data_IF_713342436123
#
_entry.id   IF_713342436123
#
_cell.length_a   1.000
_cell.length_b   1.000
_cell.length_c   1.000
_cell.angle_alpha   90.00
_cell.angle_beta   90.00
_cell.angle_gamma   90.00
#
_symmetry.space_group_name_H-M   'P 1'
#
loop_
_entity.id
_entity.type
_entity.pdbx_description
1 polymer ?
#
# COMPACT_ATOMS: atom_id res chain seq x y z
N UNK A 1 -81.53 30.18 -27.12
CA UNK A 1 -80.63 29.28 -25.81
C UNK A 1 -81.05 29.94 -24.79
N UNK A 2 -80.98 28.63 -23.49
CA UNK A 2 -81.28 28.83 -22.61
C UNK A 2 -80.08 29.52 -21.71
N UNK A 3 -80.10 30.27 -20.88
CA UNK A 3 -78.97 31.51 -20.57
C UNK A 3 -79.32 30.79 -18.75
N UNK A 4 -80.40 30.47 -18.31
CA UNK A 4 -80.78 29.72 -17.07
C UNK A 4 -79.16 28.77 -16.59
N UNK A 5 -78.91 27.38 -17.44
CA UNK A 5 -78.25 26.52 -16.75
C UNK A 5 -76.80 26.93 -16.88
N UNK A 6 -76.25 27.82 -17.35
CA UNK A 6 -75.33 28.42 -17.60
C UNK A 6 -74.78 28.97 -16.88
N UNK A 7 -75.87 29.82 -16.29
CA UNK A 7 -75.80 30.80 -15.00
C UNK A 7 -75.48 30.04 -13.93
N UNK A 8 -76.44 28.83 -13.22
CA UNK A 8 -76.24 28.10 -12.68
C UNK A 8 -75.14 27.37 -12.10
N UNK A 9 -74.35 26.96 -13.41
CA UNK A 9 -73.07 26.44 -13.63
C UNK A 9 -72.13 27.37 -13.40
N UNK A 10 -72.48 28.52 -13.59
CA UNK A 10 -71.55 29.73 -13.37
C UNK A 10 -71.10 29.76 -11.78
N UNK A 11 -72.48 29.98 -11.57
CA UNK A 11 -72.24 29.89 -9.79
C UNK A 11 -71.67 28.98 -9.35
N UNK A 12 -71.92 27.76 -9.35
CA UNK A 12 -71.41 26.79 -8.82
C UNK A 12 -70.00 26.73 -9.29
N UNK A 13 -69.41 26.97 -10.19
CA UNK A 13 -67.71 27.15 -10.31
C UNK A 13 -67.55 28.30 -9.49
N UNK A 14 -68.07 29.40 -9.06
CA UNK A 14 -67.47 30.87 -8.97
C UNK A 14 -67.52 30.29 -7.31
N UNK A 15 -68.51 29.37 -6.38
CA UNK A 15 -68.64 29.13 -5.01
C UNK A 15 -67.40 28.08 -5.31
N UNK A 16 -67.09 27.26 -5.75
CA UNK A 16 -65.86 26.00 -5.79
C UNK A 16 -64.39 26.93 -5.79
N UNK A 17 -64.67 28.02 -6.78
CA UNK A 17 -62.94 28.48 -6.91
C UNK A 17 -62.63 29.27 -5.76
N UNK A 18 -63.95 29.94 -4.90
CA UNK A 18 -63.60 30.69 -3.61
C UNK A 18 -63.73 29.81 -2.34
N UNK A 19 -63.97 28.64 -2.26
CA UNK A 19 -63.90 27.27 -1.39
C UNK A 19 -62.15 26.83 -1.64
N UNK A 20 -61.15 27.00 -3.00
CA UNK A 20 -60.37 26.12 -2.74
C UNK A 20 -59.28 26.71 -1.90
N UNK A 21 -59.17 26.25 -0.89
CA UNK A 21 -58.06 26.51 -0.16
C UNK A 21 -56.27 26.11 -1.02
N UNK A 22 -55.87 27.47 -1.63
CA UNK A 22 -54.80 27.77 -2.23
C UNK A 22 -53.88 27.98 -0.25
N UNK A 23 -52.65 27.01 -1.01
CA UNK A 23 -51.69 26.87 0.35
C UNK A 23 -51.13 28.47 0.00
N UNK A 24 -50.92 29.10 0.95
CA UNK A 24 -50.29 30.39 1.12
C UNK A 24 -48.80 30.68 0.16
N UNK A 25 -48.04 31.05 -0.34
CA UNK A 25 -46.80 30.54 -1.17
C UNK A 25 -46.01 30.80 0.02
N UNK A 26 -45.78 29.34 0.20
CA UNK A 26 -44.64 29.03 0.97
C UNK A 26 -43.53 29.11 0.13
N UNK A 27 -42.39 30.59 0.73
CA UNK A 27 -41.09 30.23 -0.24
C UNK A 27 -41.29 29.33 -0.47
N UNK A 28 -41.07 28.73 -1.56
CA UNK A 28 -40.57 27.95 -2.52
C UNK A 28 -39.12 27.95 -2.65
N UNK A 29 -38.00 27.38 -1.65
CA UNK A 29 -36.65 26.80 -1.42
C UNK A 29 -35.58 28.05 -1.96
N UNK A 30 -36.02 29.28 -2.67
CA UNK A 30 -35.13 29.89 -2.89
C UNK A 30 -34.64 31.09 -2.11
N UNK A 31 -35.36 31.02 -0.86
CA UNK A 31 -34.64 31.72 0.29
C UNK A 31 -33.55 31.12 0.68
N UNK A 32 -33.25 30.07 0.77
CA UNK A 32 -31.58 29.47 1.11
C UNK A 32 -30.67 30.06 0.22
N UNK A 33 -31.03 30.43 -0.94
CA UNK A 33 -29.95 30.69 -2.24
C UNK A 33 -30.10 32.05 -2.12
N UNK A 34 -30.84 32.94 -0.88
CA UNK A 34 -31.03 34.51 -0.89
C UNK A 34 -30.30 35.09 -0.14
N UNK A 35 -29.56 34.24 0.63
CA UNK A 35 -28.79 34.15 1.48
C UNK A 35 -27.38 34.98 1.59
N UNK A 36 -26.98 33.73 0.63
CA UNK A 36 -25.66 33.98 0.03
C UNK A 36 -26.03 34.95 -1.01
N UNK A 37 -24.71 36.18 -1.21
CA UNK A 37 -24.71 37.06 -2.48
C UNK A 37 -24.22 36.33 -4.04
N UNK A 38 -24.89 36.07 -5.08
CA UNK A 38 -24.44 34.78 -5.92
C UNK A 38 -22.63 35.41 -6.58
N UNK A 39 -22.28 36.79 -5.82
CA UNK A 39 -20.80 36.84 -5.73
C UNK A 39 -19.49 36.30 -4.49
N UNK A 40 -20.38 35.20 -3.60
CA UNK A 40 -19.63 34.59 -2.83
C UNK A 40 -20.34 32.82 -3.40
N UNK A 41 -21.22 32.54 -4.13
CA UNK A 41 -21.60 31.18 -4.87
C UNK A 41 -20.73 30.87 -6.18
N UNK A 42 -20.08 32.48 -7.11
CA UNK A 42 -19.21 32.36 -7.58
C UNK A 42 -18.37 33.24 -7.43
N UNK A 43 -17.33 32.52 -7.03
CA UNK A 43 -16.18 32.76 -6.24
C UNK A 43 -14.97 33.12 -7.66
N UNK A 44 -14.43 33.96 -7.74
CA UNK A 44 -13.57 34.17 -8.98
C UNK A 44 -12.88 32.88 -9.05
N UNK A 45 -12.71 32.09 -9.73
CA UNK A 45 -11.44 31.11 -9.99
C UNK A 45 -10.20 31.38 -9.51
N UNK A 46 -10.05 30.93 -8.12
CA UNK A 46 -8.79 31.12 -7.68
C UNK A 46 -7.42 31.06 -8.64
N UNK A 47 -6.16 32.04 -7.93
CA UNK A 47 -5.05 31.82 -8.69
C UNK A 47 -4.82 30.60 -9.52
N UNK A 48 -4.65 29.62 -8.64
CA UNK A 48 -4.18 28.33 -9.05
C UNK A 48 -5.49 27.28 -9.49
N UNK A 49 -6.31 27.85 -9.93
CA UNK A 49 -7.86 27.45 -10.54
C UNK A 49 -7.76 27.45 -11.70
N UNK A 50 -7.88 28.89 -11.92
CA UNK A 50 -7.11 29.56 -13.23
C UNK A 50 -6.03 28.94 -14.12
N UNK A 51 -5.31 28.72 -13.73
CA UNK A 51 -3.87 27.23 -13.98
C UNK A 51 -4.50 25.86 -14.77
N UNK A 52 -5.71 25.65 -14.26
CA UNK A 52 -5.70 24.82 -15.28
C UNK A 52 -6.66 24.69 -16.05
N UNK A 53 -7.54 25.72 -16.38
CA UNK A 53 -8.22 26.16 -17.51
C UNK A 53 -7.40 27.21 -18.14
N UNK A 54 -6.23 27.52 -18.12
CA UNK A 54 -5.69 28.35 -19.37
C UNK A 54 -4.55 26.73 -20.32
N UNK A 55 -5.04 26.51 -20.72
CA UNK A 55 -4.63 25.31 -21.65
C UNK A 55 -2.70 25.92 -21.61
N UNK A 56 -2.16 25.89 -21.66
CA UNK A 56 -1.08 26.15 -21.71
C UNK A 56 -0.54 25.08 -22.53
N UNK A 57 0.10 25.52 -23.89
CA UNK A 57 0.40 25.10 -25.14
C UNK A 57 1.72 24.57 -24.09
N UNK A 58 1.71 22.66 -24.52
CA UNK A 58 3.38 22.66 -24.20
C UNK A 58 4.02 22.60 -23.33
N UNK A 59 4.07 22.28 -22.28
CA UNK A 59 5.75 21.74 -21.39
C UNK A 59 4.82 20.20 -21.05
N UNK A 60 5.77 19.28 -21.59
CA UNK A 60 6.33 18.29 -21.33
C UNK A 60 6.76 18.18 -20.12
N UNK A 61 6.65 17.49 -19.09
CA UNK A 61 7.05 17.57 -18.11
C UNK A 61 8.09 17.09 -17.87
N UNK A 62 9.16 18.09 -17.81
CA UNK A 62 10.49 17.82 -17.08
C UNK A 62 10.84 18.30 -15.79
N UNK A 63 10.73 17.19 -14.48
CA UNK A 63 11.26 17.55 -13.12
C UNK A 63 9.89 17.04 -12.40
N UNK A 64 10.22 16.45 -11.17
CA UNK A 64 9.33 16.06 -9.92
C UNK A 64 8.73 16.77 -9.16
N UNK A 65 7.64 17.07 -9.51
CA UNK A 65 6.68 17.22 -8.20
C UNK A 65 6.18 16.34 -8.01
N UNK A 66 6.91 15.85 -7.00
CA UNK A 66 6.10 14.51 -6.45
C UNK A 66 4.47 15.15 -5.41
N UNK A 67 4.03 14.86 -6.13
CA UNK A 67 2.59 14.70 -5.99
C UNK A 67 2.37 12.74 -5.44
N UNK A 68 3.06 12.44 -4.28
CA UNK A 68 3.25 11.33 -4.91
C UNK A 68 2.29 10.16 -4.53
N UNK A 69 1.28 10.78 -3.69
CA UNK A 69 0.27 9.49 -3.22
C UNK A 69 -0.20 8.88 -4.34
N UNK A 70 -0.33 9.44 -5.89
CA UNK A 70 -0.96 8.67 -7.28
C UNK A 70 0.12 7.65 -7.78
N UNK A 71 1.75 7.96 -7.21
CA UNK A 71 2.46 6.68 -8.33
C UNK A 71 2.52 6.03 -6.96
N UNK A 72 2.17 5.63 -5.62
CA UNK A 72 2.72 4.46 -4.76
C UNK A 72 1.55 3.83 -5.23
N UNK A 73 0.39 4.36 -5.11
CA UNK A 73 -1.21 3.09 -5.13
C UNK A 73 -1.30 2.78 -6.54
N UNK A 74 -0.21 3.06 -7.27
CA UNK A 74 -0.23 2.45 -8.61
C UNK A 74 0.08 0.64 -8.31
N UNK A 75 1.29 0.51 -7.47
CA UNK A 75 2.05 -0.86 -7.03
C UNK A 75 1.39 -1.65 -6.19
N UNK A 76 0.80 -2.57 -6.46
CA UNK A 76 0.04 -3.81 -5.46
C UNK A 76 0.76 -3.59 -4.43
N UNK A 77 2.39 -4.17 -4.39
CA UNK A 77 2.83 -4.22 -3.46
C UNK A 77 4.25 -3.73 -2.35
N UNK A 78 3.13 -2.15 -2.70
CA UNK A 78 3.93 -0.81 -1.88
C UNK A 78 3.47 -1.42 0.06
N UNK A 79 4.56 -1.21 1.08
CA UNK A 79 4.67 -1.47 1.62
C UNK A 79 3.37 -0.73 2.38
N UNK A 80 2.47 -1.83 3.63
CA UNK A 80 1.55 -0.96 3.75
C UNK A 80 1.77 0.09 4.79
N UNK A 81 3.05 0.61 5.35
CA UNK A 81 3.33 1.90 6.02
C UNK A 81 3.23 3.24 5.00
N UNK A 82 3.73 3.00 3.83
CA UNK A 82 3.47 3.57 3.10
C UNK A 82 1.98 3.96 2.35
N UNK A 83 0.96 2.78 2.30
CA UNK A 83 -0.29 3.06 2.06
C UNK A 83 -1.30 3.74 3.09
N UNK A 84 -0.96 3.49 4.20
CA UNK A 84 -1.82 4.12 4.97
C UNK A 84 -1.34 5.61 5.86
N UNK A 85 0.42 5.80 5.25
CA UNK A 85 0.72 7.29 5.28
C UNK A 85 -0.52 8.03 3.84
N UNK A 86 -0.02 7.16 3.09
CA UNK A 86 -0.99 7.85 1.74
C UNK A 86 -2.56 8.54 2.17
N UNK A 87 -2.96 7.24 2.56
CA UNK A 87 -4.10 7.24 3.02
C UNK A 87 -4.54 8.75 4.24
N UNK A 88 -3.78 8.63 5.62
CA UNK A 88 -3.71 9.86 6.21
C UNK A 88 -3.59 10.82 5.33
N UNK A 89 -2.58 11.09 4.30
CA UNK A 89 -2.56 12.55 3.81
C UNK A 89 -3.39 12.99 2.87
N UNK A 90 -4.35 12.23 2.21
CA UNK A 90 -5.51 12.34 1.64
C UNK A 90 -6.47 12.63 2.17
N UNK A 91 -6.83 11.89 3.37
CA UNK A 91 -8.24 12.05 4.31
C UNK A 91 -7.64 13.89 4.95
N UNK A 92 -6.16 13.79 5.12
CA UNK A 92 -5.52 15.32 5.14
C UNK A 92 -6.24 16.73 4.49
N UNK A 93 -6.61 16.36 2.94
CA UNK A 93 -6.79 17.39 2.30
C UNK A 93 -8.34 17.67 2.07
N UNK A 94 -9.01 16.60 2.54
CA UNK A 94 -10.53 16.90 2.33
C UNK A 94 -11.26 16.73 3.33
N UNK A 95 -12.50 18.12 3.57
CA UNK A 95 -13.58 18.00 4.25
C UNK A 95 -13.98 16.86 4.54
N UNK A 96 -13.95 15.66 5.45
CA UNK A 96 -14.37 14.35 5.57
C UNK A 96 -14.43 14.45 7.09
N UNK A 97 -15.37 13.08 7.71
CA UNK A 97 -15.32 12.71 8.82
C UNK A 97 -14.36 11.91 8.32
N UNK A 98 -13.00 12.07 9.65
CA UNK A 98 -12.10 11.19 9.79
C UNK A 98 -12.14 10.42 10.62
N UNK A 99 -12.82 10.26 11.94
CA UNK A 99 -12.76 9.54 12.79
C UNK A 99 -12.82 7.61 12.08
N UNK A 100 -14.12 7.68 11.17
CA UNK A 100 -13.95 6.29 11.04
C UNK A 100 -12.68 5.66 10.00
N UNK A 101 -11.84 6.45 8.88
CA UNK A 101 -11.21 6.01 8.74
C UNK A 101 -9.32 6.23 9.36
N UNK A 102 -9.74 6.82 10.36
CA UNK A 102 -8.49 6.73 11.61
C UNK A 102 -8.25 5.47 12.32
N UNK A 103 -9.36 5.19 12.75
CA UNK A 103 -9.79 4.12 13.32
C UNK A 103 -9.58 2.76 12.74
N UNK A 104 -9.79 3.10 11.71
CA UNK A 104 -9.60 1.55 10.92
C UNK A 104 -8.19 1.52 10.08
N UNK A 105 -7.13 2.78 9.79
CA UNK A 105 -5.94 2.84 9.84
C UNK A 105 -5.17 2.25 10.88
N UNK A 106 -5.57 2.46 12.05
CA UNK A 106 -5.04 2.06 13.49
C UNK A 106 -5.18 0.48 13.38
N UNK A 107 -6.66 -0.17 13.03
CA UNK A 107 -7.02 -1.31 12.99
C UNK A 107 -5.96 -2.08 12.58
N UNK A 108 -5.63 -1.54 10.81
CA UNK A 108 -4.63 -2.33 10.16
C UNK A 108 -3.26 -2.13 10.42
N UNK A 109 -2.95 -1.12 11.18
CA UNK A 109 -1.74 -1.01 11.82
C UNK A 109 -0.73 -2.26 12.85
N UNK A 110 -2.01 -2.56 13.79
CA UNK A 110 -1.50 -3.40 14.52
C UNK A 110 -1.65 -4.85 14.27
N UNK A 111 -2.96 -4.86 13.12
CA UNK A 111 -2.57 -6.13 12.32
C UNK A 111 -1.45 -6.27 11.11
N UNK A 112 -0.91 -5.36 10.80
CA UNK A 112 0.06 -5.34 10.30
C UNK A 112 1.56 -5.89 10.88
N UNK A 113 1.70 -5.19 12.22
CA UNK A 113 2.65 -5.50 13.07
C UNK A 113 2.47 -7.15 13.83
N UNK A 114 1.14 -7.42 13.76
CA UNK A 114 1.03 -8.92 14.03
C UNK A 114 1.74 -9.97 13.19
N UNK A 115 1.51 -9.63 12.22
CA UNK A 115 1.94 -10.46 11.09
C UNK A 115 3.58 -10.70 10.47
N UNK A 116 3.89 -9.32 10.61
CA UNK A 116 5.37 -9.43 10.55
C UNK A 116 6.05 -10.15 11.63
N UNK A 117 5.22 -9.81 12.86
CA UNK A 117 5.76 -11.01 13.96
C UNK A 117 5.93 -12.22 13.54
N UNK A 118 4.91 -12.20 13.37
CA UNK A 118 4.66 -13.96 12.47
C UNK A 118 5.68 -14.43 11.46
N UNK A 119 5.91 -13.64 10.44
CA UNK A 119 6.77 -13.30 9.22
C UNK A 119 7.90 -13.53 9.50
N UNK A 120 8.74 -12.76 10.68
CA UNK A 120 9.61 -13.08 11.45
C UNK A 120 10.22 -14.00 12.05
N UNK A 121 9.17 -14.63 12.65
CA UNK A 121 9.18 -16.01 13.47
C UNK A 121 9.45 -17.12 12.44
N UNK A 122 8.71 -17.13 11.40
CA UNK A 122 8.55 -18.10 10.46
C UNK A 122 9.75 -18.66 9.93
N UNK A 123 10.47 -17.19 9.33
CA UNK A 123 11.73 -16.65 8.65
C UNK A 123 12.46 -17.65 9.36
N UNK A 124 12.64 -17.37 10.63
CA UNK A 124 13.90 -17.70 11.64
C UNK A 124 14.12 -19.12 11.10
N UNK A 125 12.64 -20.00 11.81
CA UNK A 125 12.05 -21.11 11.85
C UNK A 125 12.82 -21.82 10.18
N UNK A 126 12.74 -21.60 8.82
CA UNK A 126 12.50 -21.90 7.77
C UNK A 126 14.19 -21.70 7.65
N UNK A 127 15.54 -20.57 8.47
CA UNK A 127 16.23 -20.66 8.25
C UNK A 127 17.40 -21.67 8.86
N UNK A 128 16.69 -22.04 10.48
CA UNK A 128 17.03 -22.95 11.33
C UNK A 128 17.08 -24.46 10.26
N UNK A 129 15.79 -25.00 10.30
CA UNK A 129 15.16 -25.93 9.03
C UNK A 129 16.29 -25.96 7.77
N UNK A 130 17.07 -24.99 7.26
CA UNK A 130 17.83 -24.76 5.84
C UNK A 130 19.04 -25.39 6.84
N UNK A 131 19.54 -24.84 7.52
CA UNK A 131 20.97 -25.07 8.26
C UNK A 131 20.78 -26.76 8.72
N UNK A 132 19.81 -27.19 9.34
CA UNK A 132 19.80 -28.24 9.55
C UNK A 132 19.40 -29.76 8.63
N UNK A 133 18.75 -29.20 7.48
CA UNK A 133 19.13 -29.74 6.11
C UNK A 133 20.39 -29.53 5.40
N UNK A 134 21.46 -28.86 5.17
CA UNK A 134 22.87 -28.40 4.77
C UNK A 134 23.70 -29.65 5.77
N UNK A 135 23.51 -29.44 7.07
CA UNK A 135 24.19 -30.40 7.70
C UNK A 135 23.93 -31.88 7.52
N UNK A 136 22.73 -32.58 7.24
CA UNK A 136 22.35 -33.56 6.76
C UNK A 136 22.70 -33.34 5.37
N UNK A 137 22.76 -32.93 4.38
CA UNK A 137 23.36 -32.95 3.15
C UNK A 137 24.53 -33.22 2.99
N UNK A 138 25.79 -32.70 3.40
CA UNK A 138 26.52 -32.71 4.14
C UNK A 138 26.79 -34.23 4.42
N UNK A 139 26.22 -34.22 5.79
CA UNK A 139 26.65 -35.93 6.02
C UNK A 139 25.88 -36.99 5.15
N UNK A 140 25.19 -36.99 4.56
CA UNK A 140 25.11 -38.07 4.00
C UNK A 140 25.87 -37.58 2.51
N UNK A 141 26.38 -36.75 1.96
CA UNK A 141 27.08 -36.91 0.78
C UNK A 141 28.62 -37.57 1.38
N UNK A 142 28.93 -37.59 2.60
CA UNK A 142 30.25 -38.11 3.42
C UNK A 142 29.97 -39.36 3.47
N UNK A 143 29.13 -39.78 3.61
CA UNK A 143 28.80 -41.74 3.58
C UNK A 143 28.40 -42.39 2.16
N UNK A 144 28.09 -41.41 0.84
CA UNK A 144 28.17 -41.74 -0.01
C UNK A 144 29.14 -42.23 -1.29
N UNK A 145 30.20 -41.36 -0.47
CA UNK A 145 31.66 -41.62 -1.03
C UNK A 145 31.92 -43.25 -0.49
N UNK A 146 31.52 -44.03 0.40
CA UNK A 146 32.21 -44.86 1.32
C UNK A 146 31.54 -46.12 0.97
N UNK A 147 30.15 -46.53 0.51
CA UNK A 147 29.32 -47.01 -0.08
C UNK A 147 28.71 -47.23 -1.32
N UNK A 148 29.10 -47.09 -2.71
CA UNK A 148 28.68 -47.22 -3.61
C UNK A 148 29.96 -47.76 -4.43
N UNK A 149 30.58 -48.88 -4.53
CA UNK A 149 31.19 -49.25 -5.21
C UNK A 149 30.75 -49.22 -6.75
N UNK A 150 31.23 -48.74 -7.69
CA UNK A 150 30.55 -49.28 -9.08
C UNK A 150 30.12 -48.30 -9.83
N UNK A 151 30.82 -46.96 -10.54
CA UNK A 151 30.36 -46.12 -11.49
C UNK A 151 31.61 -45.60 -12.03
N UNK A 152 32.25 -45.57 -13.43
CA UNK A 152 32.49 -45.23 -14.88
C UNK A 152 32.96 -43.59 -14.56
N UNK A 153 34.18 -43.61 -15.64
CA UNK A 153 34.86 -41.91 -15.06
C UNK A 153 34.66 -40.81 -16.27
N UNK A 154 33.97 -40.60 -15.17
CA UNK A 154 33.48 -38.73 -15.58
C UNK A 154 33.32 -37.64 -14.69
N UNK A 155 34.62 -37.09 -14.66
CA UNK A 155 34.28 -36.02 -14.12
C UNK A 155 33.73 -35.48 -13.08
N UNK A 156 34.47 -35.97 -12.07
CA UNK A 156 34.71 -35.75 -10.68
C UNK A 156 35.54 -34.89 -10.33
N UNK A 157 35.96 -33.54 -10.50
CA UNK A 157 36.64 -32.30 -9.97
C UNK A 157 36.76 -32.94 -8.01
N UNK A 158 36.76 -34.15 -7.21
CA UNK A 158 36.99 -34.48 -5.86
C UNK A 158 38.59 -34.78 -6.32
N UNK A 159 39.13 -33.11 -5.41
CA UNK A 159 40.28 -33.42 -5.19
C UNK A 159 40.49 -34.52 -4.39
N UNK A 160 41.25 -35.68 -4.38
CA UNK A 160 41.63 -36.97 -4.05
C UNK A 160 42.52 -36.11 -2.92
N UNK A 161 42.06 -36.27 -1.60
CA UNK A 161 42.85 -35.36 -0.24
C UNK A 161 44.10 -36.75 -0.02
N UNK A 162 45.00 -37.05 -0.67
CA UNK A 162 46.39 -37.84 -0.52
C UNK A 162 46.66 -37.76 0.80
N UNK A 163 47.26 -38.99 1.45
CA UNK A 163 47.90 -38.97 2.66
C UNK A 163 48.82 -38.14 2.35
N UNK A 164 49.94 -38.13 1.64
CA UNK A 164 50.76 -36.78 1.52
C UNK A 164 50.59 -35.61 2.04
N UNK A 165 49.26 -34.75 1.48
CA UNK A 165 48.48 -33.80 1.29
C UNK A 165 48.19 -33.61 2.74
N UNK A 166 47.77 -34.39 3.09
CA UNK A 166 47.51 -34.27 4.79
C UNK A 166 48.47 -34.05 6.07
N UNK A 167 49.72 -35.03 5.58
CA UNK A 167 50.99 -34.59 6.19
C UNK A 167 51.59 -33.70 5.99
N UNK A 168 51.73 -33.31 4.45
CA UNK A 168 52.32 -31.89 4.18
C UNK A 168 51.82 -30.56 5.30
N UNK A 169 50.09 -30.54 5.18
CA UNK A 169 49.76 -29.47 6.19
C UNK A 169 49.85 -29.80 7.54
N UNK A 170 49.97 -30.98 8.18
CA UNK A 170 50.39 -31.32 9.96
C UNK A 170 51.41 -30.78 10.11
N UNK A 171 53.01 -30.87 8.84
CA UNK A 171 54.27 -30.05 9.36
C UNK A 171 54.09 -28.70 8.75
N UNK A 172 53.18 -28.32 8.11
CA UNK A 172 52.80 -26.64 8.32
C UNK A 172 52.39 -26.24 9.25
N UNK A 173 51.41 -26.97 10.40
CA UNK A 173 50.78 -26.19 11.44
C UNK A 173 51.45 -26.44 12.37
N UNK A 174 52.36 -27.46 12.50
CA UNK A 174 53.51 -27.48 13.03
C UNK A 174 54.59 -25.95 13.55
N UNK A 175 54.97 -25.65 12.57
CA UNK A 175 55.94 -24.69 12.31
C UNK A 175 55.13 -23.79 12.87
N UNK A 176 53.50 -23.35 12.05
CA UNK A 176 52.50 -22.05 12.93
C UNK A 176 52.83 -21.83 14.07
N UNK A 177 52.50 -23.34 14.47
CA UNK A 177 52.33 -23.38 16.43
C UNK A 177 53.13 -22.64 17.44
N UNK A 178 54.90 -23.42 16.68
CA UNK A 178 56.05 -22.68 17.34
C UNK A 178 56.39 -21.54 17.37
N UNK A 179 55.81 -21.22 16.07
CA UNK A 179 55.67 -19.20 15.58
C UNK A 179 54.67 -18.64 16.86
N UNK A 180 53.26 -18.89 17.11
CA UNK A 180 52.19 -19.03 17.96
C UNK A 180 52.93 -18.75 19.03
N UNK A 181 53.30 -19.69 19.08
CA UNK A 181 53.64 -19.94 20.77
C UNK A 181 55.31 -18.86 21.23
N UNK A 182 55.81 -19.16 20.55
CA UNK A 182 57.59 -18.10 20.42
C UNK A 182 56.80 -16.07 20.30
N UNK A 183 55.66 -16.11 19.85
CA UNK A 183 54.47 -15.09 19.86
C UNK A 183 53.78 -14.76 21.23
N UNK A 184 53.62 -15.90 21.43
CA UNK A 184 52.73 -15.52 22.66
C UNK A 184 53.37 -15.31 24.16
N UNK A 185 54.68 -15.81 23.99
CA UNK A 185 55.96 -15.90 25.00
C UNK A 185 56.65 -14.72 24.88
N UNK A 186 56.21 -13.28 24.09
CA UNK A 186 56.91 -12.19 23.80
C UNK A 186 55.78 -11.25 24.61
#
# INVERSE_FOLDING_TARGET
MRLGPHLDSLESSSDLLTTLSFSHPSSFQNTLLRQVPITQVIRDAEPHERSLYTASATKKPSGPVESGAGAVLRDREAPLDVLLRAVETVVGQFPLDRDPVLRRVEVLRVKGDTIARSIASLERQVDDQRRKLDDLSLGRSYLDTTTTGNLEPGQSDSVEVTEEMVRAEEEEIARLEQVIEQKSRR
#
